data_IF_816135966893
#
_entry.id   IF_816135966893
#
_cell.length_a   1.000
_cell.length_b   1.000
_cell.length_c   1.000
_cell.angle_alpha   90.00
_cell.angle_beta   90.00
_cell.angle_gamma   90.00
#
_symmetry.space_group_name_H-M   'P 1'
#
loop_
_entity.id
_entity.type
_entity.pdbx_description
1 polymer ?
#
# COMPACT_ATOMS: atom_id res chain seq x y z
N UNK A 1 -3.69 -18.47 -25.90
CA UNK A 1 -2.31 -18.88 -26.28
C UNK A 1 -0.84 -18.87 -25.10
N UNK A 2 -0.70 -19.22 -24.83
CA UNK A 2 0.51 -19.06 -23.89
C UNK A 2 1.18 -17.71 -24.18
N UNK A 3 1.07 -16.45 -23.12
CA UNK A 3 2.08 -15.11 -24.10
C UNK A 3 3.43 -15.51 -23.73
N UNK A 4 4.27 -16.40 -23.11
CA UNK A 4 5.16 -16.61 -22.95
C UNK A 4 5.80 -18.42 -22.98
N UNK A 5 6.52 -18.26 -23.70
CA UNK A 5 6.74 -19.65 -23.95
C UNK A 5 8.44 -19.59 -23.50
N UNK A 6 8.90 -20.74 -22.70
CA UNK A 6 9.53 -21.11 -21.73
C UNK A 6 10.54 -22.02 -22.50
N UNK A 7 11.79 -22.45 -22.31
CA UNK A 7 12.75 -23.53 -22.52
C UNK A 7 12.09 -24.35 -21.50
N UNK A 8 12.39 -26.11 -22.47
CA UNK A 8 12.09 -27.26 -21.36
C UNK A 8 13.20 -27.39 -20.10
N UNK A 9 14.28 -26.60 -20.13
CA UNK A 9 15.19 -26.26 -18.85
C UNK A 9 14.62 -25.52 -18.08
N UNK A 10 14.40 -24.30 -18.66
CA UNK A 10 13.84 -23.68 -17.78
C UNK A 10 12.95 -23.64 -17.04
N UNK A 11 11.37 -24.75 -17.79
CA UNK A 11 10.52 -25.15 -16.99
C UNK A 11 10.60 -26.00 -16.48
N UNK A 12 12.01 -26.81 -16.00
CA UNK A 12 12.09 -27.77 -15.07
C UNK A 12 12.53 -27.11 -13.63
N UNK A 13 13.98 -26.23 -13.79
CA UNK A 13 14.19 -25.47 -13.05
C UNK A 13 13.19 -24.96 -12.09
N UNK A 14 12.15 -23.91 -12.51
CA UNK A 14 11.22 -22.91 -12.12
C UNK A 14 10.30 -24.10 -11.51
N UNK A 15 9.69 -25.05 -11.96
CA UNK A 15 9.09 -26.08 -11.36
C UNK A 15 9.93 -26.79 -10.14
N UNK A 16 10.89 -26.88 -10.29
CA UNK A 16 11.29 -27.39 -9.21
C UNK A 16 11.79 -26.18 -7.57
N UNK A 17 11.97 -25.18 -7.91
CA UNK A 17 11.75 -23.41 -7.47
C UNK A 17 10.17 -23.63 -6.43
N UNK A 18 9.21 -24.00 -7.49
CA UNK A 18 7.99 -23.97 -6.86
C UNK A 18 7.63 -24.65 -6.45
N UNK A 19 8.01 -26.22 -6.17
CA UNK A 19 7.52 -27.34 -5.20
C UNK A 19 7.43 -26.96 -3.83
N UNK A 20 8.77 -26.15 -3.18
CA UNK A 20 8.47 -25.70 -2.20
C UNK A 20 7.92 -24.22 -1.59
N UNK A 21 7.40 -23.81 -2.49
CA UNK A 21 6.35 -22.72 -2.74
C UNK A 21 5.33 -22.84 -1.23
N UNK A 22 4.63 -22.14 -1.07
CA UNK A 22 3.34 -22.27 -0.46
C UNK A 22 2.72 -21.37 -1.51
N UNK A 23 0.82 -22.07 -1.70
CA UNK A 23 0.21 -21.25 -2.70
C UNK A 23 -0.15 -19.90 -1.96
N UNK A 24 0.06 -18.91 -2.73
CA UNK A 24 -0.23 -17.35 -2.15
C UNK A 24 -1.45 -16.99 -2.63
N UNK A 25 -2.13 -17.42 -3.99
CA UNK A 25 -3.87 -17.27 -3.61
C UNK A 25 -4.45 -18.49 -4.13
N UNK A 26 -5.62 -17.94 -3.26
CA UNK A 26 -6.58 -18.83 -3.18
C UNK A 26 -8.19 -18.83 -4.18
N UNK A 27 -8.14 -19.76 -4.90
CA UNK A 27 -9.44 -19.34 -5.76
C UNK A 27 -10.51 -19.76 -5.23
N UNK A 28 -11.12 -19.23 -4.51
CA UNK A 28 -12.68 -19.94 -4.26
C UNK A 28 -13.72 -20.45 -5.54
N UNK A 29 -14.88 -20.94 -4.58
CA UNK A 29 -16.19 -21.12 -5.81
C UNK A 29 -16.65 -20.34 -6.52
N UNK A 30 -16.54 -19.12 -6.56
CA UNK A 30 -17.00 -18.22 -7.59
C UNK A 30 -15.87 -18.16 -8.93
N UNK A 31 -14.40 -18.91 -8.74
CA UNK A 31 -13.86 -18.83 -10.12
C UNK A 31 -13.00 -17.67 -9.67
N UNK A 32 -12.65 -17.49 -11.05
CA UNK A 32 -11.74 -16.46 -11.50
C UNK A 32 -12.82 -15.03 -11.74
N UNK A 33 -12.36 -14.76 -10.82
CA UNK A 33 -13.09 -12.14 -10.40
C UNK A 33 -12.43 -11.85 -10.58
N UNK A 34 -12.56 -11.10 -10.94
CA UNK A 34 -11.51 -9.55 -11.42
C UNK A 34 -10.58 -9.02 -10.22
N UNK A 35 -11.10 -9.17 -8.90
CA UNK A 35 -10.35 -9.36 -7.85
C UNK A 35 -9.35 -10.25 -7.18
N UNK A 36 -9.40 -11.19 -7.82
CA UNK A 36 -8.66 -12.80 -7.94
C UNK A 36 -7.50 -11.90 -8.73
N UNK A 37 -8.13 -11.96 -10.32
CA UNK A 37 -6.88 -11.39 -11.43
C UNK A 37 -6.24 -10.32 -10.84
N UNK A 38 -6.58 -9.07 -10.01
CA UNK A 38 -6.14 -8.25 -9.51
C UNK A 38 -5.27 -9.11 -8.44
N UNK A 39 -5.00 -9.71 -7.78
CA UNK A 39 -4.50 -10.02 -6.49
C UNK A 39 -3.34 -11.08 -7.20
N UNK A 40 -3.59 -11.62 -8.14
CA UNK A 40 -2.45 -12.99 -8.97
C UNK A 40 -1.52 -11.65 -9.50
N UNK A 41 -2.30 -10.44 -10.14
CA UNK A 41 -0.76 -9.48 -10.78
C UNK A 41 0.20 -8.93 -10.20
N UNK A 42 -0.69 -8.41 -8.98
CA UNK A 42 -0.03 -7.91 -7.55
C UNK A 42 1.59 -8.90 -6.99
N UNK A 43 1.15 -10.48 -7.29
CA UNK A 43 1.52 -11.04 -6.67
C UNK A 43 2.46 -11.93 -7.88
N UNK A 44 2.18 -11.87 -8.93
CA UNK A 44 3.14 -12.22 -9.98
C UNK A 44 4.46 -10.65 -10.09
N UNK A 45 4.23 -9.53 -9.43
CA UNK A 45 5.41 -8.48 -9.42
C UNK A 45 5.97 -8.92 -8.58
N UNK A 46 5.59 -9.32 -7.35
CA UNK A 46 6.70 -9.11 -6.05
C UNK A 46 7.25 -10.39 -6.10
N UNK A 47 6.69 -11.44 -6.70
CA UNK A 47 7.47 -12.92 -6.49
C UNK A 47 8.05 -13.31 -7.85
N UNK A 48 7.31 -13.31 -9.07
CA UNK A 48 7.63 -13.56 -10.25
C UNK A 48 7.32 -15.36 -10.42
N UNK A 49 7.39 -15.86 -9.80
CA UNK A 49 6.85 -17.32 -9.50
C UNK A 49 6.04 -17.84 -8.37
N UNK A 50 4.55 -17.85 -9.06
CA UNK A 50 3.60 -18.51 -7.89
C UNK A 50 3.20 -19.47 -7.87
N UNK A 51 2.77 -19.79 -6.31
CA UNK A 51 1.61 -21.10 -6.56
C UNK A 51 0.26 -20.89 -6.32
N UNK A 52 -0.98 -20.80 -7.39
CA UNK A 52 -2.42 -20.45 -6.90
C UNK A 52 -2.71 -21.91 -6.38
N UNK A 53 -4.18 -21.90 -5.29
CA UNK A 53 -4.87 -22.99 -5.45
C UNK A 53 -5.84 -22.20 -5.77
N UNK A 54 -7.02 -23.67 -6.59
CA UNK A 54 -8.22 -23.52 -7.02
C UNK A 54 -8.88 -24.47 -6.62
N UNK A 55 -9.54 -23.59 -5.48
CA UNK A 55 -10.85 -24.49 -5.22
C UNK A 55 -12.27 -25.31 -6.20
N UNK A 56 -12.09 -26.45 -6.60
CA UNK A 56 -12.89 -26.73 -7.80
C UNK A 56 -12.85 -27.94 -8.03
N UNK A 57 -13.55 -28.61 -8.19
CA UNK A 57 -13.29 -30.13 -9.06
C UNK A 57 -13.25 -30.66 -10.09
N UNK A 58 -14.31 -30.05 -10.62
CA UNK A 58 -13.80 -29.95 -12.32
C UNK A 58 -12.88 -29.71 -12.93
N UNK A 59 -11.72 -30.80 -14.06
CA UNK A 59 -10.85 -30.33 -14.83
C UNK A 59 -10.71 -29.50 -15.46
N UNK A 60 -11.97 -29.16 -16.23
CA UNK A 60 -11.74 -28.82 -17.72
C UNK A 60 -12.11 -27.27 -17.27
N UNK A 61 -12.59 -26.89 -16.26
CA UNK A 61 -12.56 -25.86 -15.56
C UNK A 61 -11.24 -24.71 -15.18
N UNK A 62 -10.74 -25.79 -14.35
CA UNK A 62 -9.35 -25.27 -13.85
C UNK A 62 -8.25 -25.38 -14.64
N UNK A 63 -8.38 -25.74 -16.15
CA UNK A 63 -7.21 -25.45 -17.41
C UNK A 63 -8.15 -24.62 -18.14
N UNK A 64 -9.34 -24.26 -18.36
CA UNK A 64 -9.83 -22.78 -18.90
C UNK A 64 -9.19 -21.42 -17.90
N UNK A 65 -9.46 -21.77 -16.29
CA UNK A 65 -8.81 -20.35 -15.26
C UNK A 65 -7.44 -20.70 -15.58
N UNK A 66 -6.61 -21.63 -15.71
CA UNK A 66 -5.18 -21.40 -16.32
C UNK A 66 -4.91 -20.62 -17.41
N UNK A 67 -5.75 -20.90 -18.37
CA UNK A 67 -5.71 -20.29 -19.88
C UNK A 67 -5.48 -19.02 -19.85
N UNK A 68 -6.76 -18.78 -18.92
CA UNK A 68 -7.16 -17.02 -19.08
C UNK A 68 -6.31 -16.57 -18.31
N UNK A 69 -5.88 -16.62 -17.39
CA UNK A 69 -4.85 -16.19 -16.54
C UNK A 69 -3.50 -15.77 -17.18
N UNK A 70 -3.11 -17.08 -17.87
CA UNK A 70 -1.83 -16.68 -19.05
C UNK A 70 -2.22 -15.57 -19.63
N UNK A 71 -3.58 -15.37 -20.17
CA UNK A 71 -3.18 -14.40 -21.26
C UNK A 71 -3.90 -13.60 -21.06
N UNK A 72 -4.16 -13.35 -20.15
CA UNK A 72 -4.73 -11.86 -19.37
C UNK A 72 -3.52 -11.10 -18.53
N UNK A 73 -2.55 -12.05 -18.05
CA UNK A 73 -1.83 -11.47 -17.04
C UNK A 73 -0.05 -11.72 -17.65
N UNK A 74 -0.32 -11.74 -19.28
CA UNK A 74 0.96 -12.25 -19.73
C UNK A 74 2.01 -13.16 -19.13
N UNK A 75 1.61 -13.83 -18.69
CA UNK A 75 2.12 -15.36 -17.34
C UNK A 75 2.30 -16.51 -18.38
N UNK A 76 3.73 -17.45 -18.32
CA UNK A 76 4.11 -18.60 -18.75
C UNK A 76 3.69 -19.42 -17.90
N UNK A 77 2.95 -20.74 -18.59
CA UNK A 77 2.58 -21.90 -18.08
C UNK A 77 3.25 -22.47 -17.50
N UNK A 78 3.78 -22.83 -16.37
CA UNK A 78 4.85 -24.06 -15.86
C UNK A 78 4.30 -25.24 -15.94
N UNK A 79 3.56 -25.69 -14.71
CA UNK A 79 2.71 -27.00 -14.09
C UNK A 79 1.03 -26.77 -13.93
N UNK A 80 0.84 -27.36 -14.26
CA UNK A 80 -0.43 -27.66 -13.34
C UNK A 80 -0.56 -29.13 -12.54
N UNK A 81 -0.74 -29.26 -11.12
CA UNK A 81 -0.91 -30.41 -10.63
C UNK A 81 -1.87 -30.42 -9.51
N UNK A 82 -2.90 -30.81 -10.14
CA UNK A 82 -4.25 -31.26 -9.67
C UNK A 82 -5.14 -29.75 -9.08
N UNK A 83 -5.55 -29.25 -8.07
CA UNK A 83 -5.78 -28.15 -7.66
C UNK A 83 -5.07 -27.22 -7.17
N UNK A 84 -3.60 -27.37 -8.42
CA UNK A 84 -2.60 -26.11 -8.09
C UNK A 84 -2.22 -25.66 -9.68
N UNK A 85 -2.09 -24.65 -9.64
CA UNK A 85 -1.24 -24.07 -10.99
C UNK A 85 -0.57 -23.11 -10.46
N UNK A 86 0.48 -23.56 -11.04
CA UNK A 86 2.65 -22.92 -11.07
C UNK A 86 2.26 -21.65 -12.46
N UNK A 87 2.74 -20.66 -12.13
CA UNK A 87 2.56 -19.56 -13.17
C UNK A 87 3.89 -18.96 -12.63
N UNK A 88 4.51 -18.09 -13.80
CA UNK A 88 5.65 -17.54 -13.57
C UNK A 88 5.73 -16.10 -14.71
N UNK A 89 6.26 -14.84 -14.28
CA UNK A 89 6.15 -14.07 -15.22
C UNK A 89 7.86 -13.27 -15.20
N UNK A 90 8.53 -13.21 -16.49
CA UNK A 90 9.81 -12.07 -15.84
C UNK A 90 9.84 -10.67 -15.44
N UNK A 91 10.30 -10.18 -14.38
CA UNK A 91 10.12 -8.85 -14.30
C UNK A 91 11.06 -8.20 -15.32
N UNK A 92 9.80 -7.34 -16.22
CA UNK A 92 10.31 -5.94 -16.88
C UNK A 92 8.69 -6.03 -18.42
N UNK A 93 8.00 -7.77 -18.13
CA UNK A 93 7.03 -7.83 -19.22
C UNK A 93 6.09 -6.85 -19.36
N UNK A 94 5.77 -6.02 -18.43
CA UNK A 94 4.18 -5.08 -18.56
C UNK A 94 4.60 -3.76 -17.76
N UNK A 95 3.80 -2.77 -18.11
CA UNK A 95 4.11 -1.37 -18.11
C UNK A 95 4.34 -0.51 -16.74
N UNK A 96 4.89 0.03 -15.86
CA UNK A 96 4.98 0.58 -14.71
C UNK A 96 4.31 1.44 -14.30
N UNK A 97 2.89 0.80 -14.19
CA UNK A 97 1.63 1.77 -13.31
C UNK A 97 0.92 0.84 -12.48
N UNK A 98 0.85 1.02 -10.92
CA UNK A 98 0.48 2.25 -10.00
C UNK A 98 0.84 1.82 -8.56
N UNK A 99 2.15 2.44 -8.47
CA UNK A 99 2.52 2.37 -7.25
C UNK A 99 1.65 3.37 -6.46
N UNK A 100 0.26 2.38 -5.99
CA UNK A 100 -0.74 3.35 -4.84
C UNK A 100 -0.08 3.14 -3.42
N UNK A 101 0.90 3.96 -3.12
CA UNK A 101 1.22 4.38 -2.09
C UNK A 101 0.35 4.83 -1.36
N UNK A 102 -1.02 4.70 -0.95
CA UNK A 102 -2.01 5.14 0.29
C UNK A 102 -2.44 3.35 0.90
N UNK A 103 -2.06 3.40 1.75
CA UNK A 103 -3.05 3.13 3.35
C UNK A 103 -1.80 1.26 3.75
N UNK A 104 -0.89 1.94 4.50
CA UNK A 104 -1.17 1.01 5.68
C UNK A 104 0.48 1.76 6.65
N UNK A 105 0.26 3.18 7.15
CA UNK A 105 0.09 3.68 8.00
C UNK A 105 -0.76 3.57 9.18
N UNK A 106 -0.98 2.19 9.67
CA UNK A 106 -1.36 2.41 10.63
C UNK A 106 -0.78 0.50 11.32
N UNK A 107 0.59 0.58 11.83
CA UNK A 107 0.87 0.43 12.82
C UNK A 107 1.94 0.98 13.46
N UNK A 108 1.18 1.15 14.60
CA UNK A 108 2.57 2.24 15.93
C UNK A 108 3.88 1.49 15.83
N UNK A 109 5.07 2.20 15.56
CA UNK A 109 6.59 1.38 16.36
C UNK A 109 6.53 1.47 17.15
N UNK A 110 7.20 0.30 17.63
CA UNK A 110 7.82 -0.29 18.96
C UNK A 110 7.89 1.57 20.05
N UNK A 111 8.12 1.65 21.04
CA UNK A 111 8.31 2.55 21.78
C UNK A 111 10.20 3.14 21.63
N UNK A 112 10.91 2.15 21.49
CA UNK A 112 12.01 2.52 21.45
C UNK A 112 12.88 2.94 19.93
N UNK A 113 12.08 3.11 19.34
CA UNK A 113 12.58 4.11 17.67
C UNK A 113 12.15 5.42 17.67
N UNK A 114 11.58 5.82 18.81
CA UNK A 114 10.60 7.05 18.51
C UNK A 114 11.62 8.59 18.70
N UNK A 115 13.41 8.57 18.71
CA UNK A 115 13.84 9.60 19.72
C UNK A 115 15.10 9.64 18.57
N UNK A 116 14.93 9.20 17.09
CA UNK A 116 16.07 10.17 15.94
C UNK A 116 15.12 9.95 14.57
N UNK A 117 13.79 10.74 14.48
CA UNK A 117 13.69 10.80 13.14
C UNK A 117 13.06 12.62 13.88
N UNK A 118 13.00 13.56 12.71
CA UNK A 118 12.36 14.83 12.55
C UNK A 118 10.78 14.85 12.33
N UNK A 119 9.86 14.48 13.04
CA UNK A 119 8.95 14.57 13.19
C UNK A 119 8.38 15.34 11.76
N UNK A 120 8.04 14.87 10.91
CA UNK A 120 7.44 15.12 9.31
C UNK A 120 6.10 16.01 10.07
N UNK A 121 6.06 16.84 9.94
CA UNK A 121 5.11 17.83 11.01
C UNK A 121 3.99 18.26 9.77
N UNK A 122 2.83 18.64 10.52
CA UNK A 122 1.30 18.70 9.77
C UNK A 122 1.41 18.85 8.20
N UNK A 123 0.93 18.80 7.46
CA UNK A 123 0.91 18.96 6.03
C UNK A 123 0.90 20.59 6.03
N UNK A 124 0.94 21.52 4.94
CA UNK A 124 0.36 23.10 5.48
C UNK A 124 -0.87 22.89 5.00
N UNK A 125 -1.34 24.19 6.21
CA UNK A 125 -2.96 24.15 5.94
C UNK A 125 -3.43 25.76 5.54
N UNK A 126 -4.08 26.36 5.15
CA UNK A 126 -4.87 27.80 4.34
C UNK A 126 -5.50 28.05 5.51
N UNK A 127 -5.14 28.74 6.83
CA UNK A 127 -6.03 29.22 7.93
C UNK A 127 -7.02 30.85 7.67
N UNK A 128 -8.33 31.03 7.53
CA UNK A 128 -8.41 31.82 7.80
C UNK A 128 -8.12 32.69 8.99
N UNK A 129 -7.38 33.89 9.34
CA UNK A 129 -7.79 34.50 10.90
C UNK A 129 -8.03 35.74 10.19
N UNK A 130 -9.04 36.55 11.55
CA UNK A 130 -10.12 37.42 11.51
C UNK A 130 -8.88 38.35 12.23
N UNK A 131 -8.13 39.36 11.77
CA UNK A 131 -7.29 40.47 12.81
C UNK A 131 -7.94 41.59 13.20
N UNK A 132 -8.13 41.76 14.75
CA UNK A 132 -9.03 42.67 14.92
C UNK A 132 -7.80 43.45 15.55
N UNK A 133 -7.64 44.40 15.05
CA UNK A 133 -6.96 45.65 15.27
C UNK A 133 -7.48 46.71 16.57
N UNK A 134 -6.69 46.76 17.41
CA UNK A 134 -6.63 47.12 19.07
C UNK A 134 -7.14 48.43 18.88
N UNK A 135 -6.38 49.30 18.22
CA UNK A 135 -6.67 50.79 17.50
C UNK A 135 -7.41 50.85 16.63
N UNK A 136 -8.34 50.36 15.85
CA UNK A 136 -9.30 50.46 14.83
C UNK A 136 -10.58 51.40 15.54
N UNK A 137 -11.33 52.20 15.08
CA UNK A 137 -12.21 53.22 15.49
C UNK A 137 -13.54 52.03 15.49
N UNK A 138 -15.07 51.60 16.38
CA UNK A 138 -15.84 50.77 16.63
C UNK A 138 -16.22 50.43 14.96
N UNK A 139 -16.36 51.12 14.32
CA UNK A 139 -17.14 50.95 13.20
C UNK A 139 -16.20 50.52 12.11
N UNK A 140 -15.07 50.37 11.58
CA UNK A 140 -13.95 49.52 11.11
C UNK A 140 -14.45 47.92 11.06
N UNK A 141 -15.22 47.25 10.32
CA UNK A 141 -15.44 45.81 10.25
C UNK A 141 -13.92 45.18 9.91
N UNK A 142 -13.44 44.32 10.95
CA UNK A 142 -12.05 43.48 11.06
C UNK A 142 -11.61 42.75 9.29
N UNK A 143 -10.55 43.05 9.07
CA UNK A 143 -10.13 42.87 7.54
C UNK A 143 -9.89 40.91 7.77
N UNK A 144 -10.44 39.96 7.13
CA UNK A 144 -10.43 38.88 6.62
C UNK A 144 -8.97 38.42 6.12
N UNK A 145 -8.12 37.53 6.65
CA UNK A 145 -6.91 37.69 6.07
C UNK A 145 -6.52 35.71 6.04
N UNK A 146 -6.50 35.56 4.81
CA UNK A 146 -6.00 33.87 4.54
C UNK A 146 -4.01 34.09 5.05
N UNK A 147 -4.25 33.01 5.72
CA UNK A 147 -2.65 32.86 6.48
C UNK A 147 -1.96 31.35 5.96
N UNK A 148 -1.28 31.01 5.56
CA UNK A 148 -0.74 29.29 5.52
C UNK A 148 0.73 29.26 6.80
N UNK A 149 -0.01 28.25 6.61
CA UNK A 149 0.74 27.65 8.49
C UNK A 149 1.39 26.21 7.79
N UNK A 150 2.61 26.29 8.30
CA UNK A 150 3.24 25.03 8.03
C UNK A 150 3.54 24.51 9.25
N UNK A 151 3.62 22.95 9.43
CA UNK A 151 3.61 21.60 10.09
C UNK A 151 3.98 21.79 11.51
N UNK A 152 4.83 22.90 11.63
CA UNK A 152 5.66 23.48 12.76
C UNK A 152 4.81 24.38 13.09
N UNK A 153 3.91 25.06 12.88
CA UNK A 153 2.98 26.17 13.15
C UNK A 153 2.13 26.14 13.91
N UNK A 154 1.36 26.87 14.65
CA UNK A 154 0.18 27.10 15.28
C UNK A 154 -0.59 28.72 14.90
N UNK A 155 -1.80 28.85 14.70
CA UNK A 155 -2.21 30.49 14.77
C UNK A 155 -2.63 30.54 16.10
N UNK A 156 -2.39 32.09 16.60
CA UNK A 156 -3.09 32.59 18.29
C UNK A 156 -4.22 33.17 18.24
N UNK A 157 -4.42 33.16 19.27
CA UNK A 157 -6.16 33.94 19.05
C UNK A 157 -5.98 35.60 18.67
N UNK A 158 -4.72 35.90 18.50
CA UNK A 158 -4.91 37.42 17.46
C UNK A 158 -4.50 37.40 16.46
N UNK A 159 -4.72 35.76 15.38
CA UNK A 159 -4.31 35.86 14.20
C UNK A 159 -2.79 35.66 13.74
N UNK A 160 -1.75 35.53 14.73
CA UNK A 160 -0.88 35.72 14.46
C UNK A 160 0.10 34.09 14.45
N UNK A 161 0.82 33.54 13.30
CA UNK A 161 1.24 32.33 13.40
C UNK A 161 2.56 32.23 13.68
N UNK A 162 2.73 30.96 14.81
CA UNK A 162 4.00 31.02 15.91
C UNK A 162 4.32 29.78 15.61
N UNK A 163 5.37 29.12 16.18
CA UNK A 163 6.06 28.04 16.23
C UNK A 163 5.38 26.83 16.90
N UNK A 164 5.04 26.11 17.06
CA UNK A 164 4.26 25.12 18.12
C UNK A 164 4.81 24.99 19.57
N UNK A 165 4.61 25.30 20.53
CA UNK A 165 4.81 25.10 21.40
C UNK A 165 5.29 23.25 21.86
N UNK A 166 6.49 22.99 22.36
CA UNK A 166 6.40 21.44 22.73
C UNK A 166 5.44 21.14 24.28
N UNK A 167 4.56 19.70 23.96
CA UNK A 167 3.70 19.87 25.06
C UNK A 167 4.73 18.86 26.25
N UNK A 168 4.49 19.78 27.60
CA UNK A 168 4.62 19.24 28.39
C UNK A 168 4.30 18.03 29.16
N UNK A 169 4.54 16.85 28.62
CA UNK A 169 4.22 15.89 29.68
C UNK A 169 4.46 15.91 31.13
N UNK A 170 3.10 15.25 31.39
CA UNK A 170 2.95 15.04 33.11
C UNK A 170 3.92 14.02 33.57
N UNK A 171 4.43 14.71 35.31
CA UNK A 171 5.63 13.70 35.21
C UNK A 171 4.90 12.66 35.49
N UNK A 172 3.46 12.12 36.10
CA UNK A 172 2.98 11.06 36.45
C UNK A 172 2.85 9.73 35.28
N UNK A 173 3.19 10.41 33.84
CA UNK A 173 2.89 9.80 32.69
C UNK A 173 4.45 8.59 32.23
N UNK A 174 5.45 9.10 32.87
CA UNK A 174 6.73 8.83 32.53
C UNK A 174 6.80 7.17 33.65
N UNK A 175 6.18 7.34 34.17
CA UNK A 175 6.72 6.15 35.53
C UNK A 175 5.66 4.58 34.84
N UNK A 176 4.82 4.70 34.36
CA UNK A 176 4.44 3.76 34.13
C UNK A 176 4.40 3.07 32.41
N UNK A 177 5.50 3.43 31.71
CA UNK A 177 6.05 3.41 30.96
C UNK A 177 7.33 2.00 31.22
N UNK A 178 8.02 2.05 32.14
CA UNK A 178 8.80 1.02 32.61
C UNK A 178 8.54 0.04 33.32
N UNK A 179 7.74 -1.05 32.89
CA UNK A 179 7.55 -2.54 33.48
C UNK A 179 7.04 -3.79 32.59
#
# INVERSE_FOLDING_TARGET
MPALELSPAQRSDLRSQAHALKPVVLVGAEGLTDAVLNEIGVHLEAHQLIKIRVFGDDREARIAIYDEICDRLNAAPIQHIGKLLVIWRPEGAAPAKSRNTRTRSTMPPSAAEAVERPAKGRAPRIVKAVKISRDAPAFKKPKKQTLKVLGNERVTAGGNVKRAKKRQTSSKRQHQAAK
#
